data_IF_019195425049
#
_entry.id   IF_019195425049
#
_cell.length_a   1.000
_cell.length_b   1.000
_cell.length_c   1.000
_cell.angle_alpha   90.00
_cell.angle_beta   90.00
_cell.angle_gamma   90.00
#
_symmetry.space_group_name_H-M   'P 1'
#
loop_
_entity.id
_entity.type
_entity.pdbx_description
1 polymer ?
#
# COMPACT_ATOMS: atom_id res chain seq x y z
N UNK A 1 3.09 15.71 -30.62
CA UNK A 1 2.29 14.86 -29.58
C UNK A 1 0.50 15.29 -29.85
N UNK A 2 -0.37 14.60 -29.74
CA UNK A 2 -2.26 14.63 -29.34
C UNK A 2 -2.18 14.50 -27.82
N UNK A 3 -2.66 14.52 -27.21
CA UNK A 3 -2.84 15.05 -25.53
C UNK A 3 -3.03 13.04 -25.33
N UNK A 4 -3.63 12.49 -26.47
CA UNK A 4 -3.37 11.14 -25.96
C UNK A 4 -2.25 9.81 -26.48
N UNK A 5 -1.71 10.81 -27.36
CA UNK A 5 -0.49 9.82 -27.60
C UNK A 5 0.89 10.56 -26.97
N UNK A 6 0.42 11.11 -25.89
CA UNK A 6 1.36 11.50 -24.41
C UNK A 6 1.43 10.91 -23.57
N UNK A 7 0.35 10.73 -23.40
CA UNK A 7 -0.20 9.72 -21.78
C UNK A 7 0.08 7.99 -22.32
N UNK A 8 -0.68 7.91 -24.05
CA UNK A 8 0.24 6.36 -24.11
C UNK A 8 1.74 6.29 -24.25
N UNK A 9 2.27 7.27 -24.43
CA UNK A 9 3.83 7.17 -24.41
C UNK A 9 4.23 7.06 -23.40
N UNK A 10 3.86 7.58 -22.07
CA UNK A 10 4.58 7.79 -20.49
C UNK A 10 3.77 6.55 -19.99
N UNK A 11 2.66 5.96 -19.92
CA UNK A 11 2.04 4.76 -19.68
C UNK A 11 2.93 3.62 -20.07
N UNK A 12 4.15 3.96 -21.53
CA UNK A 12 4.35 2.38 -22.11
C UNK A 12 6.01 2.59 -22.22
N UNK A 13 6.63 3.64 -21.85
CA UNK A 13 7.94 4.17 -21.54
C UNK A 13 8.68 3.00 -20.48
N UNK A 14 9.62 2.35 -20.94
CA UNK A 14 10.33 1.44 -20.68
C UNK A 14 10.81 2.41 -18.86
N UNK A 15 11.81 3.06 -19.26
CA UNK A 15 12.04 4.10 -17.81
C UNK A 15 10.88 4.11 -16.85
N UNK A 16 9.55 4.12 -17.28
CA UNK A 16 8.08 4.14 -16.36
C UNK A 16 7.95 2.41 -15.77
N UNK A 17 7.95 1.46 -16.32
CA UNK A 17 7.44 0.59 -16.18
C UNK A 17 8.68 -0.84 -15.29
N UNK A 18 7.96 -0.58 -13.92
CA UNK A 18 9.06 -2.15 -13.39
C UNK A 18 7.96 -3.11 -12.87
N UNK A 19 8.39 -4.53 -13.27
CA UNK A 19 7.69 -5.36 -12.72
C UNK A 19 7.79 -5.74 -11.10
N UNK A 20 6.76 -5.53 -10.55
CA UNK A 20 6.63 -5.64 -8.77
C UNK A 20 5.83 -6.55 -8.54
N UNK A 21 5.25 -6.86 -7.31
CA UNK A 21 4.23 -7.44 -6.68
C UNK A 21 3.30 -6.87 -6.31
N UNK A 22 2.03 -7.23 -6.69
CA UNK A 22 0.42 -6.72 -7.02
C UNK A 22 0.00 -5.51 -5.58
N UNK A 23 0.91 -6.47 -4.22
CA UNK A 23 0.81 -5.91 -3.16
C UNK A 23 1.49 -4.12 -2.85
N UNK A 24 3.31 -4.70 -3.66
CA UNK A 24 3.85 -3.19 -3.39
C UNK A 24 3.53 -2.70 -4.30
N UNK A 25 2.48 -2.67 -5.86
CA UNK A 25 1.92 -1.60 -7.03
C UNK A 25 0.41 -1.03 -5.76
N UNK A 26 -0.17 -1.40 -5.09
CA UNK A 26 -1.30 -1.14 -3.84
C UNK A 26 -0.70 -0.42 -3.29
N UNK A 27 0.29 -0.68 -2.61
CA UNK A 27 0.80 0.22 -1.54
C UNK A 27 0.93 1.39 -1.94
N UNK A 28 1.61 1.70 -3.41
CA UNK A 28 1.98 2.71 -3.45
C UNK A 28 0.64 3.33 -4.51
N UNK A 29 0.18 3.29 -5.08
CA UNK A 29 -0.89 3.96 -5.57
C UNK A 29 -0.50 4.93 -6.37
N UNK A 30 -1.15 6.03 -5.96
CA UNK A 30 -0.97 7.13 -6.57
C UNK A 30 -0.01 8.10 -5.94
N UNK A 31 0.65 7.91 -4.62
CA UNK A 31 1.52 8.20 -3.69
C UNK A 31 2.54 8.74 -4.59
N UNK A 32 3.45 9.92 -4.45
CA UNK A 32 4.83 10.58 -4.53
C UNK A 32 5.89 9.76 -3.53
N UNK A 33 6.87 10.22 -3.71
CA UNK A 33 8.39 9.75 -2.88
C UNK A 33 8.39 10.59 -1.45
N UNK A 34 7.41 11.25 -0.98
CA UNK A 34 7.07 12.10 0.23
C UNK A 34 6.25 10.93 0.84
N UNK A 35 5.19 10.53 0.26
CA UNK A 35 4.22 9.25 0.77
C UNK A 35 4.60 8.08 1.06
N UNK A 36 5.54 7.52 -0.43
CA UNK A 36 5.62 6.46 -0.21
C UNK A 36 7.01 6.01 -0.86
N UNK A 37 8.06 5.02 -0.17
CA UNK A 37 9.08 4.67 -0.88
C UNK A 37 9.00 3.18 -0.87
N UNK A 38 9.91 2.51 -1.53
CA UNK A 38 10.30 0.55 -1.77
C UNK A 38 10.44 0.47 -0.23
N UNK A 39 10.25 -0.40 0.50
CA UNK A 39 10.47 -1.28 1.88
C UNK A 39 11.98 -1.94 1.77
N UNK A 40 12.28 -1.98 0.38
CA UNK A 40 13.63 -2.71 -0.01
C UNK A 40 14.93 -1.28 0.15
N UNK A 41 15.42 -0.84 1.48
CA UNK A 41 15.97 0.42 1.33
C UNK A 41 17.22 0.52 0.11
N UNK A 42 17.88 -0.69 -0.53
CA UNK A 42 18.84 -0.75 -1.29
C UNK A 42 18.82 -0.21 -2.55
N UNK A 43 17.26 -0.42 -2.57
CA UNK A 43 16.80 0.15 -4.25
C UNK A 43 15.82 1.59 -4.02
N UNK A 44 16.23 2.20 -3.26
CA UNK A 44 15.16 3.76 -2.49
C UNK A 44 15.93 4.56 -3.98
N UNK A 45 17.37 4.31 -3.91
CA UNK A 45 18.57 5.79 -4.67
C UNK A 45 17.78 5.15 -6.50
N UNK A 46 18.04 3.67 -6.85
CA UNK A 46 17.69 3.36 -8.53
C UNK A 46 16.17 4.00 -8.42
N UNK A 47 15.18 3.75 -7.75
CA UNK A 47 13.81 4.17 -7.68
C UNK A 47 13.42 5.74 -7.49
N UNK A 48 14.14 6.69 -6.76
CA UNK A 48 14.39 8.35 -6.88
C UNK A 48 15.06 8.65 -7.90
N UNK A 49 16.15 7.93 -8.66
CA UNK A 49 16.64 8.75 -9.77
C UNK A 49 15.98 8.33 -10.65
N UNK A 50 15.06 6.99 -11.08
CA UNK A 50 14.17 6.71 -11.81
C UNK A 50 13.14 7.60 -12.18
N UNK A 51 12.48 7.80 -10.62
CA UNK A 51 11.51 9.00 -10.60
C UNK A 51 11.63 9.97 -11.40
N UNK A 52 12.90 11.15 -10.73
CA UNK A 52 13.23 11.96 -11.75
C UNK A 52 13.70 12.06 -12.97
N UNK A 53 14.17 10.94 -13.46
CA UNK A 53 14.29 10.64 -15.10
C UNK A 53 13.27 11.02 -15.73
N UNK A 54 11.98 10.58 -15.32
CA UNK A 54 10.69 10.34 -15.77
C UNK A 54 10.15 11.58 -15.71
N UNK A 55 9.84 12.26 -14.64
CA UNK A 55 9.09 13.15 -14.33
C UNK A 55 10.02 14.64 -15.09
N UNK A 56 11.61 14.83 -15.39
CA UNK A 56 12.27 15.58 -16.21
C UNK A 56 11.92 15.19 -17.26
N UNK A 57 12.19 14.36 -18.31
CA UNK A 57 11.65 13.60 -19.63
C UNK A 57 10.17 13.87 -20.28
N UNK A 58 9.07 13.85 -19.31
CA UNK A 58 7.90 14.46 -19.88
C UNK A 58 7.53 15.76 -18.66
N UNK A 59 8.49 16.40 -18.71
CA UNK A 59 8.32 17.89 -17.34
C UNK A 59 7.07 17.86 -17.05
N UNK A 60 7.19 16.92 -15.78
CA UNK A 60 6.11 16.60 -14.92
C UNK A 60 6.37 17.80 -13.28
N UNK A 61 5.25 18.03 -12.70
CA UNK A 61 5.68 18.64 -11.96
C UNK A 61 5.86 18.17 -10.62
N UNK A 62 6.69 18.38 -10.13
CA UNK A 62 7.19 17.82 -8.05
C UNK A 62 7.34 19.07 -7.53
N UNK A 63 6.24 18.20 -6.44
CA UNK A 63 5.67 19.21 -5.27
C UNK A 63 6.97 19.15 -4.35
N UNK A 64 6.97 20.36 -3.21
CA UNK A 64 8.22 20.53 -1.88
C UNK A 64 8.73 19.17 -1.59
N UNK A 65 7.30 18.38 -0.61
CA UNK A 65 7.57 16.96 0.00
C UNK A 65 8.35 16.40 -0.90
N UNK A 66 8.06 15.83 -1.67
CA UNK A 66 8.02 15.21 -3.03
C UNK A 66 9.79 15.36 -3.13
N UNK A 67 10.04 16.50 -3.25
CA UNK A 67 11.61 16.73 -4.03
C UNK A 67 12.40 17.28 -2.51
N UNK A 68 11.59 17.16 -1.38
CA UNK A 68 12.97 17.31 0.00
C UNK A 68 12.74 15.95 0.57
N UNK A 69 12.07 14.94 0.15
CA UNK A 69 12.23 13.49 0.22
C UNK A 69 13.23 12.79 -1.14
N UNK A 70 13.13 13.25 -2.10
CA UNK A 70 13.87 12.64 -3.07
C UNK A 70 15.21 12.78 -2.86
N UNK A 71 15.49 14.46 -2.35
CA UNK A 71 17.05 14.69 -2.14
C UNK A 71 17.32 14.43 -0.79
N UNK A 72 16.36 13.80 0.39
CA UNK A 72 16.97 12.94 1.45
C UNK A 72 17.35 11.24 1.66
N UNK A 73 17.18 10.97 0.30
CA UNK A 73 17.24 9.65 -0.72
C UNK A 73 18.58 9.85 -1.15
N UNK A 74 18.90 10.81 -2.20
CA UNK A 74 19.69 10.70 -2.62
C UNK A 74 20.99 11.53 -2.04
N UNK A 75 21.00 11.76 -0.85
CA UNK A 75 22.04 12.15 0.05
C UNK A 75 22.80 11.00 0.74
N UNK A 76 21.88 9.59 0.99
CA UNK A 76 22.49 8.74 1.55
C UNK A 76 22.61 7.45 0.74
N UNK A 77 22.54 7.78 -0.89
CA UNK A 77 23.41 6.60 -1.96
C UNK A 77 25.15 7.21 -1.98
N UNK A 78 25.86 6.03 -2.39
CA UNK A 78 26.90 5.86 -2.70
C UNK A 78 27.16 6.53 -4.36
N UNK A 79 27.76 6.21 -4.89
CA UNK A 79 28.35 6.54 -6.79
C UNK A 79 27.25 5.40 -7.35
N UNK A 80 26.25 5.67 -6.84
CA UNK A 80 25.38 4.47 -8.27
C UNK A 80 24.98 5.68 -8.92
N UNK A 81 25.26 5.20 -10.54
CA UNK A 81 25.19 5.94 -11.61
C UNK A 81 23.65 6.34 -11.46
N UNK A 82 23.49 8.12 -11.76
CA UNK A 82 22.12 8.82 -12.17
C UNK A 82 21.94 8.56 -13.42
N UNK A 83 20.35 8.65 -13.71
CA UNK A 83 20.29 8.53 -15.06
C UNK A 83 19.94 9.56 -15.75
N UNK A 84 21.28 10.27 -15.85
CA UNK A 84 21.68 11.62 -16.43
C UNK A 84 22.02 11.67 -18.06
N UNK A 85 22.76 10.89 -18.50
CA UNK A 85 22.61 10.36 -20.15
C UNK A 85 22.43 9.26 -20.60
N UNK A 86 22.36 9.38 -21.68
CA UNK A 86 22.27 7.87 -22.07
C UNK A 86 21.90 6.47 -22.13
N UNK A 87 21.16 6.39 -21.04
CA UNK A 87 21.17 5.09 -20.39
C UNK A 87 20.54 3.78 -21.20
N UNK A 88 21.49 3.32 -21.57
CA UNK A 88 21.02 1.91 -22.47
C UNK A 88 20.03 1.01 -22.25
N UNK A 89 18.71 1.31 -21.87
CA UNK A 89 17.64 0.90 -21.29
C UNK A 89 17.95 -0.96 -21.64
N UNK A 90 18.10 -1.95 -20.50
CA UNK A 90 18.47 -3.15 -20.92
C UNK A 90 17.07 -3.62 -21.81
N UNK A 91 17.49 -4.74 -23.01
CA UNK A 91 16.42 -5.21 -23.79
C UNK A 91 15.85 -5.61 -23.45
N UNK A 92 13.98 -6.10 -23.91
CA UNK A 92 12.85 -6.59 -23.19
C UNK A 92 13.10 -8.35 -22.66
N UNK A 93 13.93 -8.53 -21.57
CA UNK A 93 14.62 -9.52 -21.18
C UNK A 93 16.04 -9.40 -19.85
N UNK A 94 16.62 -8.18 -20.80
CA UNK A 94 17.67 -7.86 -19.96
C UNK A 94 17.98 -7.04 -18.56
N UNK A 95 16.80 -6.31 -18.17
CA UNK A 95 16.31 -6.11 -17.09
C UNK A 95 16.95 -6.82 -16.20
N UNK A 96 17.28 -5.94 -14.80
CA UNK A 96 17.62 -6.41 -13.63
C UNK A 96 16.90 -7.16 -13.00
N UNK A 97 16.38 -8.36 -13.07
CA UNK A 97 15.21 -9.49 -12.50
C UNK A 97 15.51 -9.20 -11.08
N UNK A 98 15.17 -8.27 -10.13
CA UNK A 98 15.81 -8.49 -8.58
C UNK A 98 14.62 -9.45 -8.28
N UNK A 99 15.94 -10.82 -7.97
CA UNK A 99 15.09 -12.07 -7.40
C UNK A 99 15.77 -11.96 -5.84
N UNK A 100 14.59 -10.95 -5.80
CA UNK A 100 13.79 -11.36 -4.38
C UNK A 100 13.90 -12.76 -3.98
N UNK A 101 14.72 -13.45 -3.04
CA UNK A 101 15.38 -14.46 -2.94
C UNK A 101 14.08 -14.65 -1.86
N UNK A 102 13.38 -15.05 -1.35
CA UNK A 102 12.18 -14.89 -0.19
C UNK A 102 13.00 -15.74 1.17
N UNK A 103 13.95 -15.28 1.74
CA UNK A 103 14.39 -15.20 2.79
C UNK A 103 13.67 -15.63 4.02
N UNK A 104 13.15 -16.81 4.33
CA UNK A 104 12.02 -16.70 5.42
C UNK A 104 12.10 -15.80 6.60
N UNK A 105 11.76 -14.62 6.84
CA UNK A 105 12.14 -14.12 8.25
C UNK A 105 11.46 -14.56 9.08
N UNK A 106 11.80 -15.39 9.83
CA UNK A 106 11.45 -16.45 10.90
C UNK A 106 10.22 -16.16 11.42
N UNK A 107 9.19 -17.04 11.14
CA UNK A 107 7.90 -17.60 11.57
C UNK A 107 8.04 -17.54 13.44
N UNK A 108 7.46 -16.32 13.88
CA UNK A 108 7.21 -16.79 16.09
C UNK A 108 5.52 -17.14 15.62
N UNK A 109 6.06 -18.53 15.68
CA UNK A 109 4.68 -19.24 15.81
C UNK A 109 4.04 -19.02 17.30
N UNK A 110 2.47 -18.48 17.34
CA UNK A 110 1.90 -17.82 18.45
C UNK A 110 2.16 -18.38 19.94
N UNK A 111 1.92 -17.51 20.20
CA UNK A 111 1.69 -17.64 22.12
C UNK A 111 0.68 -18.55 22.26
N UNK A 112 0.57 -19.54 23.58
CA UNK A 112 -0.63 -20.24 23.83
C UNK A 112 -1.84 -20.21 24.56
N UNK A 113 -2.78 -20.72 24.46
CA UNK A 113 -3.94 -20.50 25.04
C UNK A 113 -4.50 -21.48 26.23
N UNK A 114 -4.58 -20.83 27.32
CA UNK A 114 -5.27 -21.86 28.42
C UNK A 114 -6.84 -21.87 28.43
N UNK A 115 -7.56 -23.09 28.59
CA UNK A 115 -8.79 -23.24 29.02
C UNK A 115 -8.93 -25.18 28.51
N UNK A 116 -10.26 -25.73 28.90
CA UNK A 116 -11.10 -24.45 30.32
C UNK A 116 -10.83 -25.08 31.57
N UNK A 117 -12.03 -25.24 32.35
CA UNK A 117 -13.22 -25.37 32.65
C UNK A 117 -13.80 -25.65 34.31
N UNK A 118 -14.89 -25.58 34.61
CA UNK A 118 -16.27 -24.62 34.30
C UNK A 118 -17.00 -24.02 35.97
N UNK A 119 -17.84 -22.99 35.48
CA UNK A 119 -19.31 -23.57 36.13
C UNK A 119 -20.22 -22.42 36.21
N UNK A 120 -21.23 -22.16 36.79
CA UNK A 120 -22.48 -21.29 36.51
C UNK A 120 -23.26 -21.16 37.78
N UNK A 121 -23.77 -20.24 38.32
CA UNK A 121 -25.13 -20.05 38.07
C UNK A 121 -26.10 -19.06 37.02
N UNK A 122 -26.91 -19.05 37.49
CA UNK A 122 -27.70 -17.95 36.41
C UNK A 122 -28.54 -16.88 37.49
N UNK A 123 -29.05 -15.38 36.85
CA UNK A 123 -30.03 -15.21 37.50
C UNK A 123 -30.19 -14.32 36.61
N UNK A 124 -31.49 -13.23 37.04
CA UNK A 124 -31.73 -12.35 35.92
C UNK A 124 -33.28 -11.20 36.92
N UNK A 125 -33.01 -10.01 36.28
CA UNK A 125 -33.87 -9.17 36.06
C UNK A 125 -33.26 -7.92 35.09
N UNK A 126 -34.21 -7.62 33.89
CA UNK A 126 -33.84 -6.14 33.54
C UNK A 126 -34.51 -5.21 34.44
N UNK A 127 -34.60 -3.89 34.14
CA UNK A 127 -33.97 -3.12 32.96
C UNK A 127 -32.78 -1.92 32.92
N UNK A 128 -32.11 -1.83 31.58
CA UNK A 128 -32.03 -0.97 31.44
C UNK A 128 -31.25 -0.76 29.98
N UNK A 129 -31.59 0.53 29.25
CA UNK A 129 -31.01 0.91 28.03
C UNK A 129 -30.19 1.76 27.85
N UNK A 130 -28.29 1.26 27.70
CA UNK A 130 -27.80 2.24 27.01
C UNK A 130 -26.66 1.54 26.74
N UNK A 131 -25.66 2.27 25.76
CA UNK A 131 -24.50 2.50 25.09
C UNK A 131 -24.01 1.22 24.60
N UNK A 132 -23.65 1.34 23.33
CA UNK A 132 -23.17 0.40 22.29
C UNK A 132 -21.39 0.59 22.85
N UNK A 133 -20.69 0.05 23.52
CA UNK A 133 -19.32 -0.25 23.04
C UNK A 133 -18.81 -1.50 22.81
N UNK A 134 -19.75 -2.37 22.32
CA UNK A 134 -19.03 -3.33 21.85
C UNK A 134 -18.18 -2.81 20.37
N UNK A 135 -16.82 -3.43 20.45
CA UNK A 135 -16.02 -3.23 19.69
C UNK A 135 -16.26 -4.17 18.49
N UNK A 136 -17.21 -4.08 17.92
CA UNK A 136 -16.94 -5.28 16.66
C UNK A 136 -16.01 -5.10 15.57
N UNK A 137 -15.46 -6.18 14.66
CA UNK A 137 -14.48 -6.04 13.63
C UNK A 137 -14.62 -7.10 13.05
N UNK A 138 -14.88 -6.65 11.52
CA UNK A 138 -15.35 -7.41 10.59
C UNK A 138 -13.63 -7.70 9.60
N UNK A 139 -13.27 -8.31 9.42
CA UNK A 139 -11.56 -8.40 8.86
C UNK A 139 -12.17 -8.62 7.22
N UNK A 140 -13.14 -8.52 6.53
CA UNK A 140 -13.75 -7.83 5.03
C UNK A 140 -14.83 -8.21 5.35
N UNK A 141 -15.67 -7.26 3.79
CA UNK A 141 -17.15 -7.95 3.83
C UNK A 141 -17.72 -8.99 3.69
N UNK A 142 -17.01 -10.16 3.60
CA UNK A 142 -17.40 -11.81 3.52
C UNK A 142 -18.00 -11.81 4.96
N UNK A 143 -17.03 -11.33 6.11
CA UNK A 143 -17.58 -11.63 7.58
C UNK A 143 -18.59 -10.58 7.83
N UNK A 144 -18.47 -9.04 7.38
CA UNK A 144 -19.89 -8.56 7.61
C UNK A 144 -21.12 -9.09 7.30
N UNK A 145 -21.14 -9.55 6.00
CA UNK A 145 -22.01 -10.38 4.96
C UNK A 145 -22.79 -11.69 6.35
N UNK A 146 -21.31 -12.68 6.50
CA UNK A 146 -21.97 -13.71 7.04
C UNK A 146 -22.42 -13.32 8.89
N UNK A 147 -22.17 -12.17 9.49
CA UNK A 147 -22.79 -11.34 10.59
C UNK A 147 -23.84 -10.70 10.32
N UNK A 148 -24.57 -10.86 9.45
CA UNK A 148 -25.58 -10.05 9.00
C UNK A 148 -25.94 -8.22 8.92
N UNK A 149 -24.44 -7.72 8.73
CA UNK A 149 -24.23 -6.62 9.33
C UNK A 149 -24.20 -5.40 8.12
N UNK A 150 -24.18 -6.34 6.63
CA UNK A 150 -23.88 -5.12 5.97
C UNK A 150 -24.87 -4.97 5.06
N UNK A 151 -25.01 -3.65 4.56
CA UNK A 151 -23.74 -2.60 4.32
C UNK A 151 -23.59 -1.82 6.01
N UNK A 152 -22.79 -1.47 5.88
CA UNK A 152 -21.96 -1.31 7.10
C UNK A 152 -21.73 0.50 7.07
N UNK A 153 -22.00 1.24 7.72
CA UNK A 153 -22.29 2.71 7.18
C UNK A 153 -20.96 3.15 8.57
N UNK A 154 -20.76 4.61 8.40
CA UNK A 154 -19.84 5.41 9.07
C UNK A 154 -20.70 5.72 10.39
N UNK A 155 -20.27 4.94 11.44
CA UNK A 155 -20.81 4.98 12.94
C UNK A 155 -21.63 3.91 13.33
N UNK A 156 -21.70 3.01 12.49
CA UNK A 156 -22.16 1.95 12.91
C UNK A 156 -21.03 0.97 13.47
N UNK A 157 -21.49 0.01 14.87
CA UNK A 157 -20.62 -1.06 15.10
C UNK A 157 -20.15 -1.36 14.29
N UNK A 158 -18.36 -1.62 14.24
CA UNK A 158 -17.39 -2.29 13.29
C UNK A 158 -17.70 -2.15 11.85
N UNK A 159 -18.18 -0.82 11.77
CA UNK A 159 -17.47 0.09 10.47
C UNK A 159 -15.82 0.19 10.55
N UNK A 160 -15.48 0.36 9.32
CA UNK A 160 -13.95 0.18 9.44
C UNK A 160 -13.70 0.75 8.23
N UNK A 161 -12.71 1.44 7.18
CA UNK A 161 -12.63 2.07 5.93
C UNK A 161 -11.87 1.37 5.16
N UNK A 162 -11.82 -0.09 5.49
CA UNK A 162 -11.22 -1.51 5.28
C UNK A 162 -12.69 -1.90 4.31
N UNK A 163 -13.45 -1.99 4.95
CA UNK A 163 -14.97 -2.37 4.25
C UNK A 163 -15.73 -1.44 3.39
N UNK A 164 -15.17 -0.04 3.57
CA UNK A 164 -15.55 0.90 2.63
C UNK A 164 -14.60 1.33 1.77
N UNK A 165 -14.89 0.58 -0.08
CA UNK A 165 -13.70 0.81 -0.90
C UNK A 165 -13.17 2.01 -1.63
N UNK A 166 -14.52 2.72 -1.76
CA UNK A 166 -15.05 3.72 -2.40
C UNK A 166 -14.84 5.12 -1.74
N UNK A 167 -14.94 5.37 -0.42
CA UNK A 167 -15.04 6.53 0.19
C UNK A 167 -16.14 7.29 0.90
N UNK A 168 -17.20 6.48 0.30
CA UNK A 168 -18.49 7.28 0.54
C UNK A 168 -19.11 7.12 2.15
N UNK A 169 -18.43 6.83 2.83
CA UNK A 169 -18.85 5.95 4.10
C UNK A 169 -19.56 4.89 4.14
N UNK A 170 -20.00 4.23 3.46
CA UNK A 170 -20.95 2.90 3.30
C UNK A 170 -19.74 1.79 3.18
N UNK A 171 -19.98 0.71 3.80
CA UNK A 171 -19.31 -0.11 3.43
C UNK A 171 -20.00 -1.79 3.34
N UNK A 172 -19.62 -2.76 2.10
CA UNK A 172 -19.76 -4.00 2.15
C UNK A 172 -21.44 -4.11 0.98
N UNK A 173 -21.61 -2.89 0.37
CA UNK A 173 -22.38 -3.31 -0.90
C UNK A 173 -21.81 -4.27 -1.86
#
# INVERSE_FOLDING_TARGET
MRPSEASQEFGNDPLNLLAVSSTLNRQKGDGDAATWLPPQKSFRCEYVSRQIAVKHKYGLWVVRAERDAMTSVLESCEDEPAFTEDVSWPAAGDGDNVKVESTPTKTKKPVEKPAPAPEKPADEPEPKRDSFSGSVYYKNCTAARAAGAAPVRVGDPGYGRHLDRDGEGVGCE
#
